data_IF_181543465484
#
_entry.id   IF_181543465484
#
_cell.length_a   1.000
_cell.length_b   1.000
_cell.length_c   1.000
_cell.angle_alpha   90.00
_cell.angle_beta   90.00
_cell.angle_gamma   90.00
#
_symmetry.space_group_name_H-M   'P 1'
#
loop_
_entity.id
_entity.type
_entity.pdbx_description
1 polymer ?
#
# COMPACT_ATOMS: atom_id res chain seq x y z
N UNK A 1 7.15 -8.87 -7.61
CA UNK A 1 6.20 -9.74 -6.68
C UNK A 1 5.08 -10.39 -7.61
N UNK A 2 4.40 -10.10 -8.93
CA UNK A 2 3.54 -10.97 -9.39
C UNK A 2 4.11 -12.06 -10.32
N UNK A 3 5.20 -12.27 -10.75
CA UNK A 3 5.85 -13.39 -11.18
C UNK A 3 6.87 -14.57 -10.32
N UNK A 4 6.74 -14.21 -8.75
CA UNK A 4 7.51 -14.47 -7.98
C UNK A 4 6.92 -15.61 -6.98
N UNK A 5 5.59 -14.55 -6.49
CA UNK A 5 5.12 -14.81 -5.42
C UNK A 5 3.55 -14.88 -6.35
N UNK A 6 2.94 -14.43 -6.78
CA UNK A 6 1.34 -14.29 -7.25
C UNK A 6 0.70 -15.78 -7.73
N UNK A 7 1.84 -15.54 -9.00
CA UNK A 7 1.81 -16.77 -9.85
C UNK A 7 1.82 -18.03 -9.22
N UNK A 8 3.20 -18.53 -8.68
CA UNK A 8 3.61 -19.91 -8.39
C UNK A 8 2.13 -20.09 -6.41
N UNK A 9 1.96 -18.92 -5.49
CA UNK A 9 0.74 -19.07 -4.96
C UNK A 9 -0.37 -19.75 -5.86
N UNK A 10 -0.79 -19.41 -6.29
CA UNK A 10 -2.09 -19.92 -7.29
C UNK A 10 -1.74 -20.82 -7.68
N UNK A 11 -0.65 -21.25 -8.73
CA UNK A 11 -0.73 -22.58 -9.72
C UNK A 11 -0.48 -23.36 -8.34
N UNK A 12 0.49 -23.43 -7.52
CA UNK A 12 0.97 -24.73 -6.72
C UNK A 12 0.11 -24.83 -5.52
N UNK A 13 -1.36 -24.27 -5.70
CA UNK A 13 -2.44 -23.91 -4.75
C UNK A 13 -2.11 -23.93 -3.68
N UNK A 14 -1.09 -22.85 -3.13
CA UNK A 14 -1.01 -22.87 -1.60
C UNK A 14 -1.61 -21.55 -1.11
N UNK A 15 -3.00 -21.04 -1.84
CA UNK A 15 -3.79 -19.98 -1.80
C UNK A 15 -4.82 -20.39 -2.64
N UNK A 16 -6.43 -19.94 -2.14
CA UNK A 16 -7.45 -19.38 -3.00
C UNK A 16 -6.77 -18.79 -3.97
N UNK A 17 -6.97 -18.54 -5.22
CA UNK A 17 -6.77 -16.95 -5.78
C UNK A 17 -7.60 -15.67 -5.96
N UNK A 18 -8.69 -15.89 -4.89
CA UNK A 18 -8.89 -15.17 -5.00
C UNK A 18 -8.21 -13.97 -3.69
N UNK A 19 -8.29 -15.13 -2.50
CA UNK A 19 -7.21 -14.97 -1.52
C UNK A 19 -5.86 -14.07 -1.96
N UNK A 20 -5.48 -14.57 -3.13
CA UNK A 20 -4.01 -14.00 -3.53
C UNK A 20 -4.24 -12.38 -4.29
N UNK A 21 -5.28 -12.36 -5.19
CA UNK A 21 -5.45 -11.09 -5.65
C UNK A 21 -5.74 -10.36 -4.83
N UNK A 22 -6.64 -10.42 -3.56
CA UNK A 22 -6.90 -9.58 -2.63
C UNK A 22 -5.43 -9.36 -1.84
N UNK A 23 -4.62 -10.28 -1.55
CA UNK A 23 -3.73 -9.74 -0.89
C UNK A 23 -2.53 -8.78 -1.39
N UNK A 24 -2.90 -9.49 -2.96
CA UNK A 24 -1.87 -8.15 -3.87
C UNK A 24 -2.39 -7.20 -4.62
N UNK A 25 -4.04 -6.63 -4.07
CA UNK A 25 -4.98 -5.72 -4.98
C UNK A 25 -3.92 -4.47 -5.36
N UNK A 26 -3.90 -4.08 -6.63
CA UNK A 26 -3.53 -3.08 -7.01
C UNK A 26 -1.94 -2.77 -7.20
N UNK A 27 -1.09 -3.92 -6.81
CA UNK A 27 0.43 -3.51 -6.60
C UNK A 27 0.35 -3.71 -8.33
N UNK A 28 0.05 -4.25 -9.18
CA UNK A 28 0.60 -4.47 -10.52
C UNK A 28 -0.04 -2.91 -11.21
N UNK A 29 -0.68 -2.86 -10.67
CA UNK A 29 -1.02 -1.51 -11.36
C UNK A 29 -0.09 -0.72 -11.16
N UNK A 30 0.00 -0.16 -9.51
CA UNK A 30 1.18 0.59 -9.35
C UNK A 30 2.67 0.44 -9.77
N UNK A 31 2.63 -0.92 -10.18
CA UNK A 31 4.57 -1.43 -10.76
C UNK A 31 3.98 -0.81 -11.67
N UNK A 32 3.37 -0.80 -12.74
CA UNK A 32 2.85 -0.37 -14.12
C UNK A 32 2.80 0.88 -14.40
N UNK A 33 2.67 1.84 -13.54
CA UNK A 33 3.01 3.52 -13.01
C UNK A 33 4.05 3.79 -13.30
N UNK A 34 4.97 2.92 -12.16
CA UNK A 34 6.56 3.14 -12.01
C UNK A 34 7.25 2.75 -13.02
N UNK A 35 6.75 1.29 -13.81
CA UNK A 35 7.44 1.38 -14.36
C UNK A 35 7.79 2.30 -16.22
N UNK A 36 6.66 2.69 -16.19
CA UNK A 36 5.88 3.86 -16.89
C UNK A 36 6.68 5.19 -16.78
N UNK A 37 7.10 5.72 -15.31
CA UNK A 37 7.64 6.71 -14.71
C UNK A 37 9.32 6.95 -15.18
N UNK A 38 9.51 5.38 -14.48
CA UNK A 38 11.00 4.86 -14.55
C UNK A 38 11.74 4.94 -16.31
N UNK A 39 11.26 4.72 -17.34
CA UNK A 39 11.34 4.79 -18.40
C UNK A 39 11.55 6.01 -19.20
N UNK A 40 10.62 7.02 -18.69
CA UNK A 40 10.65 8.40 -19.35
C UNK A 40 11.74 9.36 -18.71
N UNK A 41 12.22 8.63 -17.37
CA UNK A 41 12.92 8.94 -16.48
C UNK A 41 14.00 9.02 -17.11
N UNK A 42 14.24 7.53 -17.35
CA UNK A 42 15.69 6.91 -18.45
C UNK A 42 15.80 7.84 -19.29
N UNK A 43 15.26 8.06 -20.08
CA UNK A 43 14.95 8.71 -21.72
C UNK A 43 15.44 10.06 -21.69
N UNK A 44 14.99 10.77 -20.19
CA UNK A 44 15.54 11.93 -20.33
C UNK A 44 16.80 12.26 -19.60
N UNK A 45 17.15 11.46 -18.52
CA UNK A 45 18.32 11.04 -18.20
C UNK A 45 19.90 10.77 -18.72
N UNK A 46 19.53 9.95 -19.92
CA UNK A 46 20.61 9.50 -21.28
C UNK A 46 21.04 10.85 -21.77
N UNK A 47 19.96 11.69 -21.57
CA UNK A 47 20.54 13.01 -22.44
C UNK A 47 20.88 14.26 -21.53
N UNK A 48 21.22 14.12 -20.80
CA UNK A 48 20.66 15.36 -20.03
C UNK A 48 22.03 16.77 -19.73
N UNK A 49 21.40 17.77 -19.86
CA UNK A 49 22.09 19.04 -19.60
C UNK A 49 21.56 19.50 -19.18
N UNK A 50 22.40 21.25 -18.79
CA UNK A 50 21.70 22.12 -17.90
C UNK A 50 20.23 22.87 -18.14
N UNK A 51 19.42 22.23 -18.70
CA UNK A 51 17.96 23.14 -19.22
C UNK A 51 17.07 21.62 -18.86
N UNK A 52 17.55 20.31 -18.85
CA UNK A 52 16.92 19.20 -18.77
C UNK A 52 16.08 19.47 -17.39
N UNK A 53 14.51 18.85 -17.90
CA UNK A 53 13.56 19.31 -16.49
C UNK A 53 13.16 17.50 -16.10
N UNK A 54 13.04 17.00 -14.64
CA UNK A 54 11.84 15.86 -14.59
C UNK A 54 10.95 16.23 -13.41
N UNK A 55 10.79 17.56 -13.15
CA UNK A 55 10.04 17.66 -12.50
C UNK A 55 8.71 18.05 -13.33
N UNK A 56 8.57 17.90 -14.80
CA UNK A 56 7.41 17.63 -15.06
C UNK A 56 7.03 16.30 -15.95
N UNK A 57 7.96 15.32 -16.06
CA UNK A 57 7.41 13.91 -15.76
C UNK A 57 7.03 12.94 -14.57
N UNK A 58 7.43 13.93 -13.70
CA UNK A 58 6.73 13.77 -11.79
C UNK A 58 5.81 13.71 -12.32
N UNK A 59 5.37 15.41 -12.15
CA UNK A 59 3.95 15.94 -11.88
C UNK A 59 3.36 15.05 -13.08
N UNK A 60 3.41 15.23 -14.01
CA UNK A 60 2.48 14.38 -15.17
C UNK A 60 2.31 12.84 -15.12
N UNK A 61 3.23 12.06 -14.38
CA UNK A 61 2.91 10.56 -13.54
C UNK A 61 2.08 10.81 -12.18
N UNK A 62 2.00 11.41 -11.41
CA UNK A 62 1.57 11.73 -9.96
C UNK A 62 -0.28 12.64 -10.52
N UNK A 63 -0.48 13.37 -11.53
CA UNK A 63 -1.03 13.90 -11.28
C UNK A 63 -2.28 13.33 -12.15
N UNK A 64 -2.24 11.96 -12.73
CA UNK A 64 -3.19 11.14 -13.41
C UNK A 64 -3.99 10.46 -12.38
N UNK A 65 -5.44 10.92 -12.75
CA UNK A 65 -6.33 10.16 -11.83
C UNK A 65 -6.14 8.44 -11.21
N UNK A 66 -5.41 7.45 -12.68
CA UNK A 66 -5.47 6.15 -12.26
C UNK A 66 -4.59 6.18 -11.37
N UNK A 67 -3.09 6.89 -11.63
CA UNK A 67 -2.11 6.67 -10.40
C UNK A 67 -2.77 6.63 -9.16
N UNK A 68 -3.63 7.80 -8.80
CA UNK A 68 -4.32 8.43 -7.77
C UNK A 68 -5.18 7.44 -7.26
N UNK A 69 -5.83 7.04 -8.11
CA UNK A 69 -6.91 6.10 -7.73
C UNK A 69 -6.50 4.22 -7.47
N UNK A 70 -5.08 4.56 -8.21
CA UNK A 70 -4.63 2.47 -7.64
C UNK A 70 -3.81 2.74 -6.63
N UNK A 71 -3.89 4.14 -6.01
CA UNK A 71 -2.65 4.38 -4.64
C UNK A 71 -3.65 4.15 -3.40
N UNK A 72 -4.70 5.27 -3.85
CA UNK A 72 -5.89 5.03 -3.07
C UNK A 72 -6.57 3.61 -2.94
N UNK A 73 -6.88 2.58 -4.04
CA UNK A 73 -7.20 1.82 -3.87
C UNK A 73 -6.57 0.33 -3.14
N UNK A 74 -5.28 0.72 -3.25
CA UNK A 74 -4.17 0.01 -2.69
C UNK A 74 -4.16 -0.29 -1.17
N UNK A 75 -4.71 1.50 -0.80
CA UNK A 75 -4.46 1.69 0.76
C UNK A 75 -5.48 1.56 1.66
N UNK A 76 -6.66 1.10 1.31
CA UNK A 76 -7.98 1.15 1.21
C UNK A 76 -8.06 -0.46 1.93
N UNK A 77 -7.48 -1.62 0.99
CA UNK A 77 -6.87 -2.88 1.17
C UNK A 77 -5.82 -3.12 2.11
N UNK A 78 -5.43 -2.57 2.20
CA UNK A 78 -3.52 -2.91 3.09
C UNK A 78 -3.97 -3.31 3.53
N UNK A 79 -4.71 -2.92 4.88
CA UNK A 79 -4.62 -3.28 6.18
C UNK A 79 -5.32 -4.72 6.28
N UNK A 80 -6.48 -4.76 5.55
CA UNK A 80 -6.90 -6.44 5.49
C UNK A 80 -5.73 -6.94 5.01
N UNK A 81 -5.03 -6.82 3.60
CA UNK A 81 -3.71 -7.79 3.15
C UNK A 81 -2.87 -7.86 4.39
N UNK A 82 -2.81 -7.08 5.13
CA UNK A 82 -1.79 -7.25 6.15
C UNK A 82 -2.12 -8.17 7.22
N UNK A 83 -3.52 -8.39 7.55
CA UNK A 83 -3.89 -9.00 8.61
C UNK A 83 -4.08 -10.57 8.06
N UNK A 84 -4.15 -10.62 6.74
CA UNK A 84 -4.04 -11.79 6.07
C UNK A 84 -3.09 -12.62 6.09
N UNK A 85 -1.90 -11.75 5.75
CA UNK A 85 -0.57 -12.58 6.05
C UNK A 85 -0.01 -12.63 7.05
N UNK A 86 -0.42 -11.77 8.43
CA UNK A 86 -0.53 -12.04 9.57
C UNK A 86 -0.95 -13.74 10.15
N UNK A 87 -2.24 -14.06 9.48
CA UNK A 87 -2.96 -15.00 9.92
C UNK A 87 -1.95 -16.20 9.08
N UNK A 88 -1.70 -16.04 7.90
CA UNK A 88 -1.19 -16.96 6.86
C UNK A 88 0.44 -17.39 7.71
N UNK A 89 0.83 -16.08 8.29
CA UNK A 89 2.42 -16.19 8.79
C UNK A 89 2.06 -17.46 9.80
N UNK A 90 1.00 -17.94 10.68
CA UNK A 90 0.83 -18.85 11.49
C UNK A 90 1.05 -20.53 10.66
N UNK A 91 0.65 -20.92 9.33
CA UNK A 91 0.97 -21.74 8.44
C UNK A 91 1.84 -22.06 7.83
N UNK A 92 2.47 -23.35 8.79
CA UNK A 92 3.65 -23.75 7.99
C UNK A 92 3.69 -24.59 6.45
N UNK A 93 3.33 -24.49 5.58
CA UNK A 93 2.85 -24.24 4.34
C UNK A 93 3.20 -23.10 3.56
N UNK A 94 2.96 -22.30 4.12
CA UNK A 94 3.01 -20.85 3.51
C UNK A 94 4.05 -20.28 3.64
N UNK A 95 4.57 -20.49 5.17
CA UNK A 95 6.22 -19.94 5.77
C UNK A 95 7.30 -21.07 4.75
N UNK A 96 6.70 -22.54 4.80
CA UNK A 96 7.97 -22.99 3.50
C UNK A 96 8.32 -22.42 2.24
N UNK A 97 6.79 -22.13 1.54
CA UNK A 97 6.66 -21.47 0.37
C UNK A 97 7.33 -20.53 0.19
N UNK A 98 6.83 -19.40 1.24
CA UNK A 98 7.55 -17.69 1.31
C UNK A 98 9.26 -17.73 1.50
N UNK A 99 9.61 -19.10 2.20
CA UNK A 99 11.24 -19.18 2.88
C UNK A 99 11.91 -19.70 1.13
N UNK A 100 11.00 -20.42 0.57
CA UNK A 100 11.86 -21.09 -0.81
C UNK A 100 11.90 -19.47 -1.80
N UNK A 101 10.88 -19.22 -2.03
CA UNK A 101 10.62 -18.00 -3.04
C UNK A 101 11.59 -16.47 -2.74
N UNK A 102 11.94 -16.80 -1.06
CA UNK A 102 12.89 -15.33 -0.68
C UNK A 102 14.28 -15.74 -0.94
N UNK A 103 14.70 -17.58 -0.92
CA UNK A 103 15.85 -18.18 -1.36
C UNK A 103 15.78 -18.30 -2.75
N UNK A 104 15.36 -18.13 -3.58
CA UNK A 104 15.27 -18.08 -5.29
C UNK A 104 15.27 -16.86 -5.71
N UNK A 105 14.56 -16.11 -5.10
CA UNK A 105 14.88 -14.72 -5.63
C UNK A 105 16.11 -13.50 -5.00
N UNK A 106 16.92 -14.17 -4.09
CA UNK A 106 17.80 -13.88 -3.65
C UNK A 106 17.54 -12.40 -2.58
N UNK A 107 16.29 -12.22 -2.54
CA UNK A 107 15.65 -11.22 -1.93
C UNK A 107 15.95 -11.12 -0.03
N UNK A 108 16.60 -9.91 0.35
CA UNK A 108 16.88 -10.20 1.37
C UNK A 108 15.96 -9.71 2.29
N UNK A 109 14.49 -8.99 1.95
CA UNK A 109 13.59 -8.52 2.44
C UNK A 109 12.17 -9.48 2.74
N UNK A 110 11.77 -9.42 4.27
CA UNK A 110 10.79 -10.65 3.97
C UNK A 110 9.24 -10.17 2.78
N UNK A 111 8.72 -11.00 3.13
CA UNK A 111 6.99 -10.66 1.73
C UNK A 111 6.11 -9.68 2.34
N UNK A 112 6.36 -9.86 3.59
CA UNK A 112 5.42 -8.77 4.58
C UNK A 112 6.16 -7.33 4.20
N UNK A 113 7.46 -7.23 4.29
CA UNK A 113 8.09 -5.93 4.04
C UNK A 113 8.28 -5.56 2.47
N UNK A 114 7.88 -6.14 1.61
CA UNK A 114 7.86 -6.05 0.55
C UNK A 114 6.39 -5.43 0.03
N UNK A 115 5.39 -5.63 0.39
CA UNK A 115 3.89 -5.42 0.29
C UNK A 115 4.15 -3.78 0.73
N UNK A 116 4.27 -3.68 1.76
CA UNK A 116 4.51 -2.19 2.76
C UNK A 116 5.26 -0.90 1.51
N UNK A 117 5.41 -1.72 0.75
CA UNK A 117 6.73 -1.03 -0.23
C UNK A 117 6.07 0.42 -0.75
N UNK A 118 4.81 0.36 -1.67
CA UNK A 118 4.04 1.24 -2.00
C UNK A 118 3.73 2.39 -1.80
N UNK A 119 2.79 1.84 -0.15
CA UNK A 119 2.38 2.82 0.80
C UNK A 119 3.89 3.93 1.11
N UNK A 120 5.06 3.15 1.45
CA UNK A 120 6.35 4.00 1.65
C UNK A 120 6.60 4.65 1.01
N UNK A 121 6.39 4.77 -0.67
CA UNK A 121 7.14 5.28 -1.46
C UNK A 121 6.48 6.66 -1.68
N UNK A 122 5.36 6.83 -1.24
CA UNK A 122 5.50 8.49 -1.53
C UNK A 122 5.69 9.33 -0.95
N UNK A 123 5.77 9.28 0.66
CA UNK A 123 6.40 10.21 1.40
C UNK A 123 8.13 10.41 1.08
N UNK A 124 8.74 8.79 0.67
CA UNK A 124 10.03 9.30 0.00
C UNK A 124 9.81 10.04 -1.04
N UNK A 125 9.02 10.01 -2.24
CA UNK A 125 9.43 11.32 -3.27
C UNK A 125 9.01 12.36 -2.57
N UNK A 126 8.31 12.87 -1.66
CA UNK A 126 7.98 14.20 -1.33
C UNK A 126 9.22 14.79 -0.57
N UNK A 127 10.03 13.68 0.19
CA UNK A 127 10.94 14.43 0.56
C UNK A 127 12.13 14.47 -0.19
N UNK A 128 12.39 13.74 -1.56
CA UNK A 128 13.63 13.82 -2.61
C UNK A 128 13.12 14.71 -3.01
N UNK A 129 11.55 15.36 -3.83
CA UNK A 129 11.66 16.17 -4.55
C UNK A 129 11.69 17.95 -3.96
N UNK A 130 11.40 17.37 -2.18
CA UNK A 130 11.70 18.93 -1.36
C UNK A 130 13.32 18.99 -1.68
N UNK A 131 14.16 18.06 -1.69
CA UNK A 131 15.28 18.56 -1.65
C UNK A 131 15.76 18.93 -2.68
N UNK A 132 15.19 18.52 -4.04
CA UNK A 132 15.47 18.40 -5.43
C UNK A 132 15.33 20.10 -5.78
N UNK A 133 13.99 20.49 -5.22
CA UNK A 133 13.58 22.11 -5.35
C UNK A 133 14.20 22.79 -4.66
N UNK A 134 14.78 22.90 -2.93
CA UNK A 134 15.93 23.48 -2.79
C UNK A 134 17.26 23.67 -3.48
N UNK A 135 17.75 22.80 -3.86
CA UNK A 135 18.71 22.50 -4.73
C UNK A 135 18.85 23.16 -6.32
N UNK A 136 17.66 23.68 -6.58
CA UNK A 136 17.32 24.09 -8.04
C UNK A 136 17.08 25.82 -8.20
N UNK A 137 18.49 26.63 -8.95
CA UNK A 137 18.02 27.59 -9.11
C UNK A 137 16.39 27.88 -9.67
N UNK A 138 16.13 29.28 -8.67
CA UNK A 138 14.85 29.37 -9.30
C UNK A 138 14.23 30.12 -10.86
N UNK A 139 16.10 30.33 -11.88
CA UNK A 139 15.71 30.79 -12.70
C UNK A 139 15.99 29.42 -13.75
N UNK A 140 16.02 27.79 -13.09
CA UNK A 140 16.02 26.95 -14.02
C UNK A 140 14.72 26.32 -14.43
N UNK A 141 14.64 26.30 -15.95
CA UNK A 141 13.26 25.92 -16.28
C UNK A 141 12.82 24.65 -15.50
N UNK A 142 13.37 23.76 -14.61
CA UNK A 142 12.55 22.41 -13.70
C UNK A 142 11.82 23.35 -12.34
N UNK A 143 12.45 24.28 -11.93
CA UNK A 143 12.04 24.59 -10.45
C UNK A 143 10.52 25.09 -10.75
N UNK A 144 9.94 25.46 -11.57
CA UNK A 144 7.96 25.42 -11.29
C UNK A 144 7.64 24.21 -11.66
N UNK A 145 8.26 23.31 -12.02
CA UNK A 145 7.79 22.08 -12.86
C UNK A 145 7.70 20.88 -11.18
N UNK A 146 9.29 21.21 -10.76
CA UNK A 146 9.57 20.38 -9.38
C UNK A 146 8.23 21.11 -8.35
N UNK A 147 8.13 22.18 -8.38
CA UNK A 147 6.93 22.97 -6.97
C UNK A 147 5.79 22.36 -7.55
N UNK A 148 5.50 21.91 -8.91
CA UNK A 148 3.78 21.42 -8.99
C UNK A 148 3.83 20.23 -8.97
N UNK A 149 5.35 19.18 -9.44
CA UNK A 149 5.43 17.38 -9.06
C UNK A 149 5.36 17.56 -6.91
N UNK A 150 6.34 18.41 -6.33
CA UNK A 150 5.96 18.09 -4.85
C UNK A 150 4.52 18.51 -4.49
N UNK A 151 3.75 19.40 -4.86
CA UNK A 151 2.27 19.52 -4.72
C UNK A 151 1.28 18.27 -5.26
N UNK A 152 1.92 17.74 -6.00
CA UNK A 152 1.11 16.85 -6.27
C UNK A 152 1.42 15.48 -5.84
N UNK A 153 2.92 15.24 -5.77
CA UNK A 153 2.73 13.76 -4.25
C UNK A 153 2.12 14.16 -3.12
N UNK A 154 2.79 15.65 -2.63
CA UNK A 154 1.84 16.02 -1.00
C UNK A 154 0.50 15.92 -0.56
N UNK A 155 -0.32 16.68 -2.20
CA UNK A 155 -1.48 16.32 -2.17
C UNK A 155 -2.16 14.81 -2.05
N UNK A 156 -1.27 13.84 -2.99
CA UNK A 156 -1.67 12.53 -3.14
C UNK A 156 -1.08 11.62 -1.24
N UNK A 157 -0.29 12.41 -0.84
CA UNK A 157 0.41 11.88 0.53
C UNK A 157 -1.15 12.13 1.90
N UNK A 158 -1.38 13.31 1.84
CA UNK A 158 -2.59 13.80 2.36
C UNK A 158 -3.91 12.99 2.32
N UNK A 159 -4.38 12.71 0.76
CA UNK A 159 -5.34 11.70 0.82
C UNK A 159 -4.91 10.66 1.15
N UNK A 160 -4.11 9.54 0.93
CA UNK A 160 -3.48 8.30 1.53
C UNK A 160 -3.70 8.11 2.64
N UNK A 161 -3.01 9.62 3.91
CA UNK A 161 -3.00 9.66 5.15
C UNK A 161 -4.51 9.67 5.68
N UNK A 162 -5.45 10.74 4.89
CA UNK A 162 -6.90 10.58 5.41
C UNK A 162 -7.83 9.44 5.31
N UNK A 163 -7.35 8.65 4.16
CA UNK A 163 -8.09 6.89 3.53
C UNK A 163 -7.66 6.46 4.98
N UNK A 164 -6.67 6.25 5.31
CA UNK A 164 -6.04 5.55 6.43
C UNK A 164 -6.71 5.56 7.97
N UNK A 165 -6.62 7.11 7.93
CA UNK A 165 -7.69 7.55 8.71
C UNK A 165 -8.97 7.63 9.01
N UNK A 166 -9.74 7.30 8.05
CA UNK A 166 -10.98 7.08 8.12
C UNK A 166 -11.32 5.62 8.43
N UNK A 167 -10.49 5.06 7.75
CA UNK A 167 -10.21 3.70 7.43
C UNK A 167 -10.32 2.64 9.55
N UNK A 168 -9.15 3.16 10.22
CA UNK A 168 -8.89 3.17 11.15
C UNK A 168 -9.95 3.20 12.43
N UNK A 169 -10.69 4.49 11.75
CA UNK A 169 -11.90 5.01 12.82
C UNK A 169 -13.19 4.06 12.39
N UNK A 170 -13.26 3.63 11.33
CA UNK A 170 -14.33 2.56 10.78
C UNK A 170 -13.68 1.26 11.80
N UNK A 171 -12.61 0.84 11.77
CA UNK A 171 -12.60 -0.49 12.43
C UNK A 171 -12.71 -0.24 13.54
N UNK A 172 -12.35 0.68 14.49
CA UNK A 172 -12.19 1.09 15.97
C UNK A 172 -14.26 0.91 16.32
N UNK A 173 -14.94 1.77 15.44
CA UNK A 173 -16.21 1.42 15.55
C UNK A 173 -17.02 0.14 15.42
N UNK A 174 -16.47 -0.79 14.56
CA UNK A 174 -17.32 -2.23 13.95
C UNK A 174 -16.80 -2.43 15.79
N UNK A 175 -15.28 -2.45 16.11
CA UNK A 175 -14.61 -3.18 17.48
C UNK A 175 -16.08 -2.59 18.87
N UNK A 176 -16.32 -1.39 18.35
CA UNK A 176 -17.19 -1.00 19.89
C UNK A 176 -18.20 -1.48 20.01
N UNK A 177 -19.22 -2.03 18.58
CA UNK A 177 -20.29 -2.00 17.95
C UNK A 177 -20.28 -3.29 18.59
N UNK A 178 -19.06 -4.91 18.49
CA UNK A 178 -19.35 -5.78 18.41
C UNK A 178 -19.24 -6.25 20.12
N UNK A 179 -18.43 -5.55 20.71
CA UNK A 179 -18.11 -5.18 22.18
C UNK A 179 -19.85 -4.92 22.97
N UNK A 180 -20.17 -4.22 22.52
CA UNK A 180 -21.71 -3.23 23.23
C UNK A 180 -22.82 -4.72 23.23
N UNK A 181 -22.50 -5.21 21.79
CA UNK A 181 -23.74 -6.72 21.55
C UNK A 181 -22.79 -7.76 22.56
N UNK A 182 -22.02 -7.84 22.97
CA UNK A 182 -21.59 -8.79 23.90
C UNK A 182 -21.81 -8.58 25.12
N UNK A 183 -21.89 -7.61 25.36
CA UNK A 183 -21.99 -7.20 26.62
C UNK A 183 -23.62 -7.25 26.99
N UNK A 184 -24.59 -6.82 26.54
CA UNK A 184 -25.67 -6.67 26.05
C UNK A 184 -26.66 -8.09 25.96
N UNK A 185 -25.44 -9.25 25.39
CA UNK A 185 -25.83 -10.73 25.52
C UNK A 185 -25.35 -10.97 27.00
N UNK A 186 -24.62 -11.02 27.72
CA UNK A 186 -23.95 -11.72 28.67
C UNK A 186 -24.97 -11.18 29.53
N UNK A 187 -25.13 -9.54 29.71
CA UNK A 187 -26.02 -9.22 30.65
C UNK A 187 -27.71 -9.71 30.85
N UNK A 188 -27.93 -10.04 29.38
CA UNK A 188 -29.71 -11.15 29.32
C UNK A 188 -29.87 -12.37 29.74
N UNK A 189 -28.06 -13.24 29.38
CA UNK A 189 -28.11 -14.58 30.09
C UNK A 189 -28.11 -14.70 31.42
N UNK A 190 -27.46 -13.34 31.94
CA UNK A 190 -27.13 -13.40 33.21
C UNK A 190 -28.44 -12.89 34.22
N UNK A 191 -29.35 -12.22 33.72
CA UNK A 191 -30.95 -12.01 34.04
C UNK A 191 -32.06 -13.11 33.80
N UNK A 192 -31.63 -14.09 32.81
CA UNK A 192 -32.31 -15.72 32.44
C UNK A 192 -32.32 -16.27 32.98
N UNK A 193 -31.28 -16.35 34.08
CA UNK A 193 -30.58 -17.55 35.00
C UNK A 193 -31.52 -17.62 36.20
N UNK A 194 -32.03 -16.27 36.66
CA UNK A 194 -32.22 -16.10 38.03
C UNK A 194 -33.65 -16.48 37.87
N UNK A 195 -34.44 -16.57 36.91
CA UNK A 195 -35.54 -17.66 37.04
C UNK A 195 -36.06 -19.29 36.98
N UNK A 196 -34.86 -20.02 37.42
CA UNK A 196 -34.53 -21.38 37.66
C UNK A 196 -34.24 -21.87 38.55
N UNK A 197 -34.39 -21.43 39.82
CA UNK A 197 -33.49 -22.05 40.88
C UNK A 197 -34.86 -21.28 41.89
N UNK A 198 -35.97 -22.02 42.04
CA UNK A 198 -37.06 -22.28 42.96
C UNK A 198 -38.08 -23.28 42.88
N UNK A 199 -38.34 -24.43 42.81
CA UNK A 199 -39.15 -25.29 42.69
C UNK A 199 -38.68 -26.62 43.86
#
# INVERSE_FOLDING_TARGET
>A
MAGKYMIPMKTQGILDSNLVDDMFYKINEIYMHHATLLAFMEGTIQRWDSSSTIGDIIYKNFSKQTVIESYISFIENFARAEKVLDDLSTKSSFQKFVEQCEKETKTKLPLKAQIVKPAQRIPRYELLLRRLLVNTPKDHPDYEQLQKAEKAIHDLALRINSVRESKHEEDLQETLKKLELLLITDVSNLHGNSFMVDI
#
